data_IF_625181691654
#
_entry.id   IF_625181691654
#
_cell.length_a   1.000
_cell.length_b   1.000
_cell.length_c   1.000
_cell.angle_alpha   90.00
_cell.angle_beta   90.00
_cell.angle_gamma   90.00
#
_symmetry.space_group_name_H-M   'P 1'
#
loop_
_entity.id
_entity.type
_entity.pdbx_description
1 polymer ?
#
# COMPACT_ATOMS: atom_id res chain seq x y z
N UNK A 1 30.96 6.86 -24.86
CA UNK A 1 31.29 5.63 -23.96
C UNK A 1 29.85 5.72 -22.89
N UNK A 2 29.39 4.57 -22.51
CA UNK A 2 28.56 4.42 -21.53
C UNK A 2 29.35 4.54 -20.30
N UNK A 3 29.52 5.21 -19.23
CA UNK A 3 30.30 4.84 -17.72
C UNK A 3 29.69 2.90 -17.55
N UNK A 4 31.00 2.97 -16.63
CA UNK A 4 30.82 1.01 -15.89
C UNK A 4 30.48 1.58 -14.81
N UNK A 5 29.00 0.64 -14.47
CA UNK A 5 28.61 0.88 -13.17
C UNK A 5 28.76 0.05 -12.67
N UNK A 6 29.28 -0.58 -11.55
CA UNK A 6 29.40 -1.46 -10.24
C UNK A 6 27.83 -1.31 -9.27
N UNK A 7 27.15 -2.55 -8.93
CA UNK A 7 25.55 -2.72 -8.27
C UNK A 7 26.76 -3.73 -7.10
N UNK A 8 26.20 -3.27 -5.64
CA UNK A 8 26.88 -3.98 -4.63
C UNK A 8 25.41 -4.38 -4.18
N UNK A 9 25.32 -5.78 -4.14
CA UNK A 9 24.04 -6.74 -3.63
C UNK A 9 23.75 -6.33 -2.20
N UNK A 10 24.63 -5.93 -1.81
CA UNK A 10 24.70 -5.39 -0.06
C UNK A 10 23.95 -4.39 0.17
N UNK A 11 24.20 -3.20 -0.68
CA UNK A 11 24.65 -1.89 0.16
C UNK A 11 22.61 -1.55 -1.09
N UNK A 12 22.38 -2.48 -2.21
CA UNK A 12 20.89 -2.95 -2.66
C UNK A 12 19.88 -3.52 -1.37
N UNK A 13 20.03 -4.46 -0.95
CA UNK A 13 19.71 -5.19 0.45
C UNK A 13 19.19 -4.04 1.01
N UNK A 14 20.85 -3.55 1.94
CA UNK A 14 20.12 -2.58 3.15
C UNK A 14 19.47 -1.39 2.75
N UNK A 15 19.31 -0.96 1.62
CA UNK A 15 18.85 0.36 0.98
C UNK A 15 17.14 0.09 1.18
N UNK A 16 16.67 -1.42 0.26
CA UNK A 16 15.48 -1.95 0.11
C UNK A 16 14.94 -2.53 1.80
N UNK A 17 16.03 -2.24 3.09
CA UNK A 17 15.58 -2.92 4.20
C UNK A 17 15.84 -1.84 5.17
N UNK A 18 16.10 -0.75 4.60
CA UNK A 18 16.69 0.78 5.37
C UNK A 18 15.51 0.93 6.49
N UNK A 19 14.25 0.99 6.21
CA UNK A 19 13.07 1.26 7.85
C UNK A 19 13.73 0.26 8.95
N UNK A 20 14.09 -1.15 9.04
CA UNK A 20 14.35 -1.99 10.03
C UNK A 20 15.76 -1.69 10.64
N UNK A 21 16.98 -0.72 10.14
CA UNK A 21 17.71 -0.45 10.74
C UNK A 21 17.89 0.62 11.44
N UNK A 22 16.90 1.79 11.15
CA UNK A 22 16.58 2.83 11.63
C UNK A 22 16.28 2.62 13.20
N UNK A 23 17.29 3.89 13.62
CA UNK A 23 16.75 4.18 14.75
C UNK A 23 16.86 5.38 15.58
N UNK A 24 15.54 6.04 16.18
CA UNK A 24 15.35 7.45 16.49
C UNK A 24 15.74 7.16 17.75
N UNK A 25 16.75 8.15 18.94
CA UNK A 25 17.05 8.02 19.52
C UNK A 25 16.83 6.76 20.53
N UNK A 26 17.66 6.28 19.45
CA UNK A 26 17.95 4.41 20.15
C UNK A 26 16.56 3.64 20.41
N UNK A 27 15.68 4.00 19.20
CA UNK A 27 14.17 3.14 19.56
C UNK A 27 14.14 3.24 17.84
N UNK A 28 13.77 2.03 17.60
CA UNK A 28 12.71 0.98 16.61
C UNK A 28 11.77 2.44 16.46
N UNK A 29 11.32 2.57 14.67
CA UNK A 29 9.92 3.48 14.55
C UNK A 29 8.74 2.21 14.71
N UNK A 30 7.66 2.49 15.01
CA UNK A 30 6.16 1.91 14.71
C UNK A 30 6.18 2.42 13.45
N UNK A 31 6.14 1.25 12.48
CA UNK A 31 6.13 1.99 10.87
C UNK A 31 4.45 1.62 10.56
N UNK A 32 3.81 0.64 10.89
CA UNK A 32 2.27 0.60 10.79
C UNK A 32 1.42 0.98 12.10
N UNK A 33 0.07 1.18 11.90
CA UNK A 33 -0.79 1.07 12.59
C UNK A 33 -1.23 -0.21 12.82
N UNK A 34 -1.72 -0.72 13.86
CA UNK A 34 -2.99 -2.09 14.16
C UNK A 34 -3.74 -2.42 12.81
N UNK A 35 -4.29 -1.54 12.42
CA UNK A 35 -5.12 -1.75 11.33
C UNK A 35 -4.27 -1.73 9.79
N UNK A 36 -3.52 -1.30 9.90
CA UNK A 36 -2.65 -1.21 8.33
C UNK A 36 -1.71 -2.21 7.96
N UNK A 37 -2.47 -2.92 7.64
CA UNK A 37 -2.12 -4.95 7.37
C UNK A 37 -2.56 -5.28 6.30
N UNK A 38 -2.38 -6.72 6.13
CA UNK A 38 -3.37 -7.58 5.53
C UNK A 38 -4.13 -8.60 5.81
N UNK A 39 -5.15 -8.67 5.67
CA UNK A 39 -6.60 -9.08 5.76
C UNK A 39 -6.88 -10.49 5.08
N UNK A 40 -7.60 -11.64 5.55
CA UNK A 40 -8.13 -12.45 4.81
C UNK A 40 -9.81 -11.73 4.61
N UNK A 41 -10.42 -12.27 3.82
CA UNK A 41 -11.71 -11.62 2.81
C UNK A 41 -12.20 -12.97 2.55
N UNK A 42 -13.84 -13.01 2.14
CA UNK A 42 -14.46 -13.97 1.64
C UNK A 42 -13.42 -14.72 0.71
N UNK A 43 -12.70 -13.95 0.13
CA UNK A 43 -12.23 -14.54 -1.65
C UNK A 43 -11.13 -14.12 -1.69
N UNK A 44 -10.17 -14.15 -0.94
CA UNK A 44 -9.11 -14.11 -1.25
C UNK A 44 -8.45 -12.72 -0.11
N UNK A 45 -7.25 -12.32 -0.20
CA UNK A 45 -6.84 -11.01 0.74
C UNK A 45 -6.93 -9.38 0.48
N UNK A 46 -7.10 -8.57 1.58
CA UNK A 46 -7.41 -7.25 1.05
C UNK A 46 -6.33 -6.55 2.06
N UNK A 47 -5.22 -5.08 1.70
CA UNK A 47 -3.81 -4.42 2.53
C UNK A 47 -5.20 -3.23 2.56
N UNK A 48 -5.04 -3.18 4.17
CA UNK A 48 -5.78 -1.60 4.58
C UNK A 48 -4.89 -0.39 5.21
N UNK A 49 -5.34 0.76 4.68
CA UNK A 49 -3.84 1.59 4.95
C UNK A 49 -4.62 2.28 5.88
N UNK A 50 -4.51 2.20 7.12
CA UNK A 50 -5.34 3.05 8.23
C UNK A 50 -4.09 3.63 9.26
N UNK A 51 -2.78 4.30 9.26
CA UNK A 51 -2.00 4.60 9.67
C UNK A 51 -2.58 6.27 9.94
N UNK A 52 -3.46 6.97 9.41
CA UNK A 52 -3.72 8.21 9.48
C UNK A 52 -5.25 7.76 10.48
N UNK A 53 -5.28 8.81 11.79
CA UNK A 53 -7.42 8.96 11.99
C UNK A 53 -7.99 9.06 10.92
N UNK A 54 -7.93 10.07 9.81
CA UNK A 54 -8.98 9.87 8.86
C UNK A 54 -8.98 9.16 7.93
N UNK A 55 -8.05 8.17 7.72
CA UNK A 55 -8.33 6.69 6.79
C UNK A 55 -8.82 5.79 8.03
N UNK A 56 -8.36 5.30 9.24
CA UNK A 56 -9.13 4.61 9.76
C UNK A 56 -9.97 5.09 9.92
N UNK A 57 -10.44 6.23 10.69
CA UNK A 57 -11.82 6.19 10.33
C UNK A 57 -12.96 5.94 9.15
N UNK A 58 -12.48 6.41 8.39
CA UNK A 58 -13.44 6.08 7.10
C UNK A 58 -13.46 4.17 6.59
N UNK A 59 -12.18 3.62 7.16
CA UNK A 59 -12.21 2.03 7.19
C UNK A 59 -13.35 1.61 8.21
N UNK A 60 -13.19 2.06 8.87
CA UNK A 60 -14.01 1.60 10.37
C UNK A 60 -15.73 1.97 9.46
N UNK A 61 -15.85 3.21 9.29
CA UNK A 61 -17.42 3.55 8.67
C UNK A 61 -17.58 2.38 7.28
N UNK A 62 -16.57 2.61 6.53
CA UNK A 62 -17.30 1.52 5.43
C UNK A 62 -17.48 0.38 5.65
N UNK A 63 -16.66 -0.48 7.10
CA UNK A 63 -17.29 -1.95 7.52
C UNK A 63 -18.50 -1.93 8.73
N UNK A 64 -19.12 -0.65 9.07
CA UNK A 64 -20.27 -0.27 9.68
C UNK A 64 -19.80 -0.51 11.06
N UNK A 65 -18.12 -0.62 11.37
CA UNK A 65 -17.83 -1.07 13.10
C UNK A 65 -17.72 0.17 13.54
N UNK A 66 -18.49 0.42 14.77
CA UNK A 66 -18.67 1.94 15.14
C UNK A 66 -17.69 2.09 17.02
N UNK A 67 -17.21 3.09 17.44
CA UNK A 67 -16.68 3.22 18.61
C UNK A 67 -15.77 2.90 19.14
N UNK A 68 -16.57 2.27 20.56
CA UNK A 68 -15.89 1.32 21.64
C UNK A 68 -15.64 -0.63 21.16
N UNK A 69 -15.92 -0.57 19.91
CA UNK A 69 -16.16 -1.72 19.65
C UNK A 69 -15.03 -2.05 18.30
N UNK A 70 -14.26 -0.97 17.87
CA UNK A 70 -13.24 -0.68 16.68
C UNK A 70 -11.71 -1.35 17.21
N UNK A 71 -11.71 -2.78 17.32
CA UNK A 71 -11.13 -3.77 17.66
C UNK A 71 -10.28 -4.16 16.46
N UNK A 72 -9.04 -4.69 16.31
CA UNK A 72 -8.67 -5.83 15.27
C UNK A 72 -9.21 -7.01 14.92
N UNK A 73 -9.77 -7.07 16.02
CA UNK A 73 -10.77 -8.63 15.85
C UNK A 73 -11.74 -8.45 15.08
N UNK A 74 -12.46 -7.28 15.46
CA UNK A 74 -13.66 -7.33 14.83
C UNK A 74 -13.65 -6.45 13.37
N UNK A 75 -12.89 -5.77 13.10
CA UNK A 75 -12.16 -5.39 12.21
C UNK A 75 -11.99 -6.72 11.14
N UNK A 76 -11.32 -7.39 11.61
CA UNK A 76 -10.85 -9.01 10.93
C UNK A 76 -12.25 -9.93 11.05
N UNK A 77 -12.78 -9.79 11.45
CA UNK A 77 -14.30 -10.61 11.29
C UNK A 77 -14.79 -9.82 10.59
N UNK A 78 -15.70 -8.72 10.24
CA UNK A 78 -16.08 -7.78 9.40
C UNK A 78 -15.29 -7.92 7.75
N UNK A 79 -14.19 -7.81 7.99
CA UNK A 79 -13.58 -8.42 6.60
C UNK A 79 -13.53 -9.67 5.94
N UNK A 80 -13.44 -10.29 6.69
CA UNK A 80 -13.66 -11.72 6.43
C UNK A 80 -14.92 -12.05 5.77
N UNK A 81 -15.65 -11.51 6.09
CA UNK A 81 -17.22 -12.08 5.48
C UNK A 81 -17.19 -10.99 4.21
N UNK A 82 -16.56 -10.45 3.64
CA UNK A 82 -17.02 -9.53 2.46
C UNK A 82 -16.09 -9.90 1.23
N UNK A 83 -16.27 -9.80 0.14
CA UNK A 83 -15.38 -10.08 -1.09
C UNK A 83 -14.16 -9.14 -0.92
N UNK A 84 -13.01 -9.42 -1.55
CA UNK A 84 -11.83 -8.51 -1.10
C UNK A 84 -12.16 -7.40 -2.23
N UNK A 85 -12.81 -6.93 -3.15
CA UNK A 85 -13.06 -6.31 -4.43
C UNK A 85 -14.33 -5.18 -3.26
N UNK A 86 -15.38 -5.87 -3.01
CA UNK A 86 -16.35 -5.35 -2.33
C UNK A 86 -15.70 -4.26 -0.97
N UNK A 87 -14.39 -4.51 -0.45
CA UNK A 87 -13.84 -3.94 0.84
C UNK A 87 -13.07 -3.20 -0.05
N UNK A 88 -12.36 -3.27 -1.00
CA UNK A 88 -11.95 -2.13 -1.75
C UNK A 88 -12.99 -0.96 -2.63
N UNK A 89 -13.66 -1.60 -2.91
CA UNK A 89 -14.92 -0.53 -3.45
C UNK A 89 -15.51 0.37 -2.14
N UNK A 90 -16.05 -0.28 -1.20
CA UNK A 90 -16.52 0.17 -0.30
C UNK A 90 -15.74 1.27 0.32
N UNK A 91 -14.36 1.03 0.84
CA UNK A 91 -13.64 1.87 1.27
C UNK A 91 -13.40 2.97 0.54
N UNK A 92 -12.87 2.93 -1.02
CA UNK A 92 -12.88 3.74 -1.43
C UNK A 92 -14.11 4.80 -1.58
N UNK A 93 -15.43 4.31 -1.99
CA UNK A 93 -15.94 5.22 -1.82
C UNK A 93 -16.49 5.98 -0.47
N UNK A 94 -15.74 5.22 1.08
CA UNK A 94 -15.80 6.21 2.10
C UNK A 94 -14.88 6.77 2.04
N UNK A 95 -13.95 6.94 1.08
CA UNK A 95 -12.83 8.17 0.70
C UNK A 95 -11.74 7.32 1.47
N UNK A 96 -11.44 5.95 2.06
CA UNK A 96 -10.18 5.66 2.58
C UNK A 96 -9.42 5.23 1.70
N UNK A 97 -8.67 3.82 2.31
CA UNK A 97 -7.91 3.05 1.45
C UNK A 97 -7.64 1.65 1.59
N UNK A 98 -7.85 0.81 1.47
CA UNK A 98 -7.72 -0.87 1.17
C UNK A 98 -7.99 -1.12 -0.65
N UNK A 99 -6.96 -1.90 -0.66
CA UNK A 99 -6.64 -3.16 -1.79
C UNK A 99 -6.50 -4.00 -1.98
N UNK A 100 -7.66 -4.66 -2.54
CA UNK A 100 -7.77 -6.34 -2.93
C UNK A 100 -6.22 -6.62 -3.36
N UNK A 101 -5.67 -8.22 -3.01
CA UNK A 101 -4.79 -8.69 -3.64
C UNK A 101 -4.90 -9.40 -4.24
N UNK A 102 -3.94 -9.36 -5.65
CA UNK A 102 -4.16 -9.91 -7.17
C UNK A 102 -2.72 -10.56 -7.23
N UNK A 103 -3.67 -11.95 -7.75
CA UNK A 103 -1.89 -12.73 -7.71
C UNK A 103 -1.73 -12.49 -9.15
N UNK A 104 -0.12 -12.95 -9.70
CA UNK A 104 0.69 -12.43 -10.85
C UNK A 104 -0.71 -12.55 -11.91
N UNK A 105 -1.34 -13.42 -11.66
CA UNK A 105 -2.09 -13.93 -13.19
C UNK A 105 -3.51 -12.66 -13.53
N UNK A 106 -3.73 -12.65 -12.55
CA UNK A 106 -5.07 -11.97 -12.18
C UNK A 106 -4.33 -10.24 -12.26
N UNK A 107 -3.58 -9.91 -11.68
CA UNK A 107 -2.55 -8.58 -11.90
C UNK A 107 -2.46 -8.30 -13.59
N UNK A 108 -1.83 -9.57 -13.80
CA UNK A 108 -1.70 -9.55 -15.53
C UNK A 108 -2.53 -9.52 -16.09
N UNK A 109 -3.65 -9.85 -16.12
CA UNK A 109 -4.93 -9.68 -16.57
C UNK A 109 -5.67 -8.09 -16.80
N UNK A 110 -5.25 -7.55 -15.59
CA UNK A 110 -5.71 -6.36 -15.42
C UNK A 110 -5.64 -5.11 -16.00
N UNK A 111 -6.25 -3.77 -16.56
CA UNK A 111 -6.11 -2.87 -17.54
C UNK A 111 -4.68 -2.70 -17.10
N UNK A 112 -4.57 -1.99 -15.96
CA UNK A 112 -3.36 -1.36 -15.68
C UNK A 112 -2.33 -1.78 -15.66
N UNK A 113 -2.07 -3.53 -15.75
CA UNK A 113 -0.91 -3.77 -16.04
C UNK A 113 -0.26 -3.94 -17.38
N UNK A 114 -1.44 -4.06 -18.59
CA UNK A 114 -1.51 -3.58 -19.45
C UNK A 114 -0.82 -2.28 -19.83
N UNK A 115 -1.54 -1.18 -19.56
CA UNK A 115 -1.29 -0.08 -19.63
C UNK A 115 0.06 0.09 -19.07
N UNK A 116 0.94 -0.17 -18.30
CA UNK A 116 1.93 -0.03 -17.69
C UNK A 116 3.23 -1.13 -18.48
N UNK A 117 2.78 -2.38 -18.67
CA UNK A 117 3.82 -3.50 -19.83
C UNK A 117 3.73 -2.74 -21.48
N UNK A 118 3.23 -1.51 -21.76
CA UNK A 118 3.33 -0.92 -22.68
C UNK A 118 4.09 0.16 -22.46
N UNK A 119 4.93 0.36 -21.45
CA UNK A 119 5.50 1.78 -21.32
C UNK A 119 7.33 1.48 -20.94
N UNK A 120 8.26 2.17 -21.12
CA UNK A 120 9.45 1.15 -20.71
C UNK A 120 9.80 1.92 -19.19
N UNK A 121 10.96 1.24 -18.62
CA UNK A 121 10.85 0.69 -17.13
C UNK A 121 11.05 2.96 -16.58
N UNK A 122 11.92 3.37 -17.56
CA UNK A 122 12.35 4.48 -17.14
C UNK A 122 11.80 5.62 -18.51
N UNK A 123 11.05 6.26 -18.20
CA UNK A 123 11.15 7.73 -18.87
C UNK A 123 11.16 9.05 -18.50
N UNK A 124 12.10 9.82 -19.55
CA UNK A 124 11.88 11.22 -19.23
C UNK A 124 11.57 12.20 -20.26
N UNK A 125 10.39 12.65 -19.57
CA UNK A 125 9.98 13.63 -20.15
C UNK A 125 10.35 15.35 -19.39
N UNK A 126 10.55 16.17 -20.08
CA UNK A 126 10.02 17.61 -19.49
C UNK A 126 9.30 17.70 -19.42
N UNK A 127 8.54 18.16 -18.33
CA UNK A 127 7.37 18.70 -18.43
C UNK A 127 6.51 20.12 -18.31
N UNK A 128 7.78 21.41 -18.33
CA UNK A 128 7.87 22.51 -18.81
C UNK A 128 9.16 23.03 -19.14
N UNK A 129 9.04 24.41 -19.47
CA UNK A 129 10.44 25.33 -19.86
C UNK A 129 10.81 25.84 -18.09
N UNK A 130 10.12 25.76 -17.04
CA UNK A 130 10.20 26.45 -15.86
C UNK A 130 11.52 26.11 -15.43
N UNK A 131 11.88 27.11 -14.83
CA UNK A 131 13.56 27.10 -14.50
C UNK A 131 13.23 26.61 -12.81
N UNK A 132 14.36 25.49 -12.19
CA UNK A 132 14.14 25.16 -11.12
C UNK A 132 14.73 26.59 -10.32
N UNK A 133 13.67 26.89 -9.67
CA UNK A 133 14.62 28.22 -8.33
C UNK A 133 15.26 27.40 -7.82
N UNK A 134 16.41 28.29 -7.90
CA UNK A 134 18.00 28.23 -7.10
C UNK A 134 17.90 28.92 -5.69
#
# INVERSE_FOLDING_TARGET
ETPAVRVDDGAVAAAFASERHLLVDGRAPVSFAPLSRFWPAADGWVRTHANYPHHRERLLRALGVLGAHASVETVGAALAERSALDIEESVYAAGGLAVALRTPEQWAAHPQAAAVAARPLVERERLDETHARV
#
